data_IF_700092906484
#
_entry.id   IF_700092906484
#
_cell.length_a   1.000
_cell.length_b   1.000
_cell.length_c   1.000
_cell.angle_alpha   90.00
_cell.angle_beta   90.00
_cell.angle_gamma   90.00
#
_symmetry.space_group_name_H-M   'P 1'
#
loop_
_entity.id
_entity.type
_entity.pdbx_description
1 polymer ?
#
# COMPACT_ATOMS: atom_id res chain seq x y z
N UNK A 1 -1.22 6.02 10.27
CA UNK A 1 -1.25 6.77 11.38
C UNK A 1 -2.35 7.53 11.60
N UNK A 2 -3.31 7.86 11.10
CA UNK A 2 -4.88 8.31 11.28
C UNK A 2 -5.52 7.38 12.35
N UNK A 3 -5.63 5.50 11.91
CA UNK A 3 -6.33 4.83 12.50
C UNK A 3 -5.67 4.20 13.59
N UNK A 4 -4.47 4.23 13.62
CA UNK A 4 -3.79 4.27 15.21
C UNK A 4 -4.22 5.40 16.24
N UNK A 5 -3.71 6.61 15.67
CA UNK A 5 -3.80 7.60 16.66
C UNK A 5 -5.23 8.50 16.72
N UNK A 6 -6.23 8.43 15.75
CA UNK A 6 -7.43 9.14 16.06
C UNK A 6 -8.30 8.23 16.21
N UNK A 7 -8.48 7.12 15.26
CA UNK A 7 -9.35 5.99 15.40
C UNK A 7 -9.26 4.90 16.86
N UNK A 8 -8.08 4.86 17.34
CA UNK A 8 -7.78 3.97 17.88
C UNK A 8 -8.12 2.56 17.58
N UNK A 9 -7.73 1.80 15.95
CA UNK A 9 -7.55 0.54 15.38
C UNK A 9 -6.23 0.62 14.85
N UNK A 10 -5.42 0.41 15.73
CA UNK A 10 -4.01 0.05 15.10
C UNK A 10 -4.42 -1.55 14.29
N UNK A 11 -5.42 -2.43 14.24
CA UNK A 11 -5.60 -3.42 13.52
C UNK A 11 -5.95 -3.38 12.10
N UNK A 12 -6.35 -1.61 12.13
CA UNK A 12 -6.57 -1.22 10.73
C UNK A 12 -5.58 -0.57 10.21
N UNK A 13 -4.29 -0.46 10.93
CA UNK A 13 -3.40 0.54 10.68
C UNK A 13 -2.22 -0.80 9.70
N UNK A 14 -2.17 -1.39 10.59
CA UNK A 14 -1.48 -2.75 10.12
C UNK A 14 -1.40 -3.88 9.22
N UNK A 15 -3.12 -3.65 8.91
CA UNK A 15 -3.56 -4.33 7.80
C UNK A 15 -2.69 -3.39 6.54
N UNK A 16 -3.64 -1.92 6.91
CA UNK A 16 -3.27 -0.80 5.77
C UNK A 16 -1.50 -1.07 5.42
N UNK A 17 -1.12 -0.73 6.47
CA UNK A 17 1.23 -1.00 6.50
C UNK A 17 1.19 -1.98 6.02
N UNK A 18 0.86 -3.17 6.24
CA UNK A 18 1.49 -4.42 5.59
C UNK A 18 0.80 -4.70 3.88
N UNK A 19 -0.34 -3.92 3.21
CA UNK A 19 -0.66 -4.15 1.82
C UNK A 19 0.38 -3.37 0.86
N UNK A 20 0.43 -1.81 1.87
CA UNK A 20 1.49 -0.83 1.26
C UNK A 20 3.09 -1.49 0.80
N UNK A 21 3.57 -2.15 2.15
CA UNK A 21 4.85 -3.31 2.36
C UNK A 21 4.62 -4.42 0.47
N UNK A 22 3.39 -4.66 0.91
CA UNK A 22 3.53 -6.06 -0.05
C UNK A 22 3.72 -5.44 -1.85
N UNK A 23 2.99 -4.45 -1.77
CA UNK A 23 2.74 -3.97 -2.77
C UNK A 23 4.38 -3.26 -3.60
N UNK A 24 4.70 -2.35 -2.68
CA UNK A 24 6.12 -1.61 -2.88
C UNK A 24 7.26 -3.11 -2.77
N UNK A 25 6.75 -4.24 -2.73
CA UNK A 25 7.96 -5.31 -3.49
C UNK A 25 8.12 -4.63 -5.26
N UNK A 26 6.84 -4.96 -5.61
CA UNK A 26 7.19 -4.99 -7.36
C UNK A 26 6.72 -3.53 -8.14
N UNK A 27 5.82 -2.49 -7.83
CA UNK A 27 5.35 -1.93 -8.39
C UNK A 27 6.01 -0.04 -7.63
N UNK A 28 5.90 0.41 -8.47
CA UNK A 28 6.51 1.59 -7.80
C UNK A 28 5.92 3.44 -8.86
N UNK A 29 6.00 4.31 -7.83
CA UNK A 29 5.57 5.26 -8.83
C UNK A 29 6.70 6.35 -9.14
N UNK A 30 6.29 7.08 -10.11
CA UNK A 30 7.54 7.88 -10.72
C UNK A 30 8.41 8.31 -10.07
N UNK A 31 8.24 8.85 -8.98
CA UNK A 31 8.89 9.51 -7.61
C UNK A 31 10.08 8.58 -7.18
N UNK A 32 9.70 7.13 -7.00
CA UNK A 32 10.53 6.06 -5.90
C UNK A 32 10.63 5.10 -6.84
N UNK A 33 10.90 5.06 -8.03
CA UNK A 33 10.95 3.92 -9.26
C UNK A 33 12.28 3.53 -8.82
N UNK A 34 12.49 2.51 -8.78
CA UNK A 34 13.47 1.46 -8.62
C UNK A 34 14.21 0.57 -10.02
N UNK A 35 15.03 0.41 -10.81
CA UNK A 35 15.21 -0.57 -11.72
C UNK A 35 15.14 -2.12 -11.12
N UNK A 36 13.94 -2.97 -11.80
CA UNK A 36 13.25 -3.84 -11.25
C UNK A 36 12.06 -3.67 -10.85
N UNK A 37 11.99 -2.87 -10.77
CA UNK A 37 10.13 -3.24 -10.59
C UNK A 37 9.30 -2.17 -11.68
N UNK A 38 7.69 -2.32 -11.64
CA UNK A 38 6.86 -2.43 -12.57
C UNK A 38 6.44 -0.85 -12.31
N UNK A 39 7.28 0.28 -13.13
CA UNK A 39 6.20 1.81 -12.78
C UNK A 39 5.35 1.30 -13.38
N UNK A 40 4.04 2.37 -12.11
CA UNK A 40 2.78 2.79 -12.40
C UNK A 40 2.05 3.92 -12.11
N UNK A 41 1.21 4.39 -12.55
CA UNK A 41 0.66 5.71 -12.18
C UNK A 41 0.18 6.04 -10.49
N UNK A 42 -0.45 6.70 -9.90
CA UNK A 42 -0.97 6.97 -8.68
C UNK A 42 -2.35 6.27 -8.51
N UNK A 43 -3.03 6.22 -9.61
CA UNK A 43 -4.35 5.80 -9.42
C UNK A 43 -4.21 3.88 -9.53
N UNK A 44 -3.73 3.87 -10.72
CA UNK A 44 -3.41 2.10 -9.95
C UNK A 44 -2.45 1.71 -9.04
N UNK A 45 -1.42 2.46 -8.59
CA UNK A 45 -0.90 2.17 -7.32
C UNK A 45 -2.52 2.23 -6.42
N UNK A 46 -3.12 3.00 -6.04
CA UNK A 46 -4.31 2.77 -5.37
C UNK A 46 -4.92 2.00 -5.64
N UNK A 47 -5.75 1.52 -6.58
CA UNK A 47 -5.96 0.08 -7.12
C UNK A 47 -5.44 -0.55 -6.21
N UNK A 48 -4.05 -1.72 -6.63
CA UNK A 48 -3.06 -2.36 -5.94
C UNK A 48 -3.03 -2.82 -4.72
N UNK A 49 -2.86 -0.98 -3.69
CA UNK A 49 -3.16 -1.64 -2.42
C UNK A 49 -4.56 -1.89 -2.17
N UNK A 50 -5.43 -1.39 -2.57
CA UNK A 50 -6.97 -1.40 -2.44
C UNK A 50 -7.24 -3.13 -2.25
N UNK A 51 -6.96 -3.79 -3.72
CA UNK A 51 -7.08 -4.78 -3.92
C UNK A 51 -6.08 -5.76 -3.42
N UNK A 52 -5.11 -5.70 -2.36
CA UNK A 52 -3.96 -5.75 -1.34
C UNK A 52 -4.45 -6.17 0.05
N UNK A 53 -5.53 -4.77 0.28
CA UNK A 53 -6.06 -5.01 1.69
C UNK A 53 -7.38 -6.17 1.93
N UNK A 54 -7.81 -6.11 0.76
CA UNK A 54 -8.87 -7.45 0.57
C UNK A 54 -8.66 -8.76 0.55
N UNK A 55 -7.55 -8.76 -0.17
CA UNK A 55 -6.71 -10.55 -0.29
C UNK A 55 -6.25 -10.72 0.95
N UNK A 56 -5.64 -9.39 2.28
CA UNK A 56 -5.34 -9.81 3.56
C UNK A 56 -6.53 -10.07 4.34
N UNK A 57 -7.80 -10.16 4.15
CA UNK A 57 -8.47 -9.82 5.32
C UNK A 57 -9.47 -11.54 4.91
#
# INVERSE_FOLDING_TARGET
MMFNYTFNRPDIEALIDKAVREVLKEYRTKDIYSPGTKLVSCSQMGDLISRRILDLN
#
